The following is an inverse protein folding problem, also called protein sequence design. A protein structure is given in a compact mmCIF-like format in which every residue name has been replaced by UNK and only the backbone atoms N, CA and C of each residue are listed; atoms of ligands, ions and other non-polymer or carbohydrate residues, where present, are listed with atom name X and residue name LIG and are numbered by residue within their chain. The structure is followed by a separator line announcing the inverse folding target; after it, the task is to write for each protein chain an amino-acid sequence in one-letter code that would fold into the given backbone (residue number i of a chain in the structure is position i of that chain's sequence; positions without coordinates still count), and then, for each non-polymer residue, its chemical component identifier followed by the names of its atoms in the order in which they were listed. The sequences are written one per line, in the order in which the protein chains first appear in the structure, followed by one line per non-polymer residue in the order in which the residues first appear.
data_IF_260955426441
#
_entry.id   IF_260955426441
#
_cell.length_a   1.000
_cell.length_b   1.000
_cell.length_c   1.000
_cell.angle_alpha   90.00
_cell.angle_beta   90.00
_cell.angle_gamma   90.00
#
_symmetry.space_group_name_H-M   'P 1'
#
loop_
_entity.id
_entity.type
_entity.pdbx_description
1 polymer ?
#
# COMPACT_ATOMS: atom_id res chain seq x y z
N UNK A 1 9.76 11.25 5.78
CA UNK A 1 11.13 10.63 5.71
C UNK A 1 12.13 11.06 6.09
N UNK A 2 12.35 12.61 6.99
CA UNK A 2 13.10 13.52 8.15
C UNK A 2 13.53 12.35 8.95
N UNK A 3 12.45 11.82 9.71
CA UNK A 3 12.49 10.94 10.67
C UNK A 3 13.09 10.01 10.79
N UNK A 4 12.57 9.03 9.73
CA UNK A 4 13.07 7.52 9.31
C UNK A 4 14.27 7.37 8.81
N UNK A 5 14.75 8.30 7.81
CA UNK A 5 16.04 7.97 7.30
C UNK A 5 17.14 8.70 8.50
N UNK A 6 16.75 9.83 9.15
CA UNK A 6 17.99 10.36 10.13
C UNK A 6 18.18 9.15 11.31
N UNK A 7 17.32 7.96 11.17
CA UNK A 7 17.81 6.83 12.16
C UNK A 7 18.03 5.50 11.02
N UNK A 8 17.69 5.51 9.89
CA UNK A 8 18.16 4.02 9.59
C UNK A 8 18.59 5.00 7.79
N UNK A 9 19.57 5.19 8.02
CA UNK A 9 19.80 6.32 6.47
C UNK A 9 20.22 4.90 5.20
N UNK A 10 19.19 5.38 4.10
CA UNK A 10 19.10 4.58 2.75
C UNK A 10 18.00 3.49 2.93
N UNK A 11 17.32 3.64 3.77
CA UNK A 11 16.72 2.92 4.19
C UNK A 11 14.90 2.88 2.84
N UNK A 12 14.80 1.88 1.98
CA UNK A 12 13.73 1.87 1.32
C UNK A 12 12.26 1.43 1.97
N UNK A 13 11.83 2.44 1.85
CA UNK A 13 10.17 2.42 2.07
C UNK A 13 9.47 2.26 1.12
N UNK A 14 8.42 1.22 0.71
CA UNK A 14 7.09 1.16 0.26
C UNK A 14 6.00 1.58 0.78
N UNK A 15 5.14 2.64 0.26
CA UNK A 15 3.84 3.03 0.61
C UNK A 15 2.89 2.33 -0.24
N UNK A 16 2.08 1.65 0.31
CA UNK A 16 1.17 0.56 -0.53
C UNK A 16 -0.34 1.55 -0.16
N UNK A 17 -1.04 1.21 -1.22
CA UNK A 17 -2.76 2.12 -0.62
C UNK A 17 -3.55 1.26 0.03
N UNK A 18 -4.66 1.57 0.24
CA UNK A 18 -5.69 1.17 0.87
C UNK A 18 -6.04 0.14 -0.02
N UNK A 19 -6.79 -1.26 0.32
CA UNK A 19 -7.16 -2.40 -0.67
C UNK A 19 -8.81 -1.40 -0.65
N UNK A 20 -9.36 -1.78 -2.09
CA UNK A 20 -10.47 -1.78 -2.19
C UNK A 20 -11.92 -2.18 -1.38
N UNK A 21 -11.82 -2.42 0.09
CA UNK A 21 -12.46 -3.08 1.08
C UNK A 21 -13.62 -3.37 0.31
N UNK A 22 -14.29 -4.77 0.01
CA UNK A 22 -15.49 -5.01 -0.14
C UNK A 22 -16.69 -4.60 0.35
N UNK A 23 -16.25 -4.00 1.85
CA UNK A 23 -17.56 -3.14 2.47
C UNK A 23 -17.78 -1.58 1.63
N UNK A 24 -17.55 -1.39 1.06
CA UNK A 24 -16.95 -0.10 0.51
C UNK A 24 -17.90 0.19 -0.91
N UNK A 25 -18.57 -1.30 -1.47
CA UNK A 25 -19.44 -1.36 -2.47
C UNK A 25 -20.85 -0.85 -1.44
N UNK A 26 -21.38 -0.92 -0.30
CA UNK A 26 -22.38 -0.79 0.40
C UNK A 26 -22.72 0.30 1.72
N UNK A 27 -20.94 1.03 1.63
CA UNK A 27 -20.72 1.98 2.78
C UNK A 27 -20.35 3.00 1.90
N UNK A 28 -21.27 3.89 1.23
CA UNK A 28 -20.53 5.26 1.05
C UNK A 28 -19.54 5.98 1.57
N UNK A 29 -19.91 5.93 2.88
CA UNK A 29 -18.89 6.67 3.81
C UNK A 29 -17.37 6.10 3.90
N UNK A 30 -17.23 5.08 4.14
CA UNK A 30 -15.88 3.76 4.52
C UNK A 30 -15.95 3.94 2.49
N UNK A 31 -15.66 4.14 1.36
CA UNK A 31 -15.60 3.84 0.19
C UNK A 31 -14.74 5.48 0.16
N UNK A 32 -15.72 6.66 0.31
CA UNK A 32 -15.16 8.42 0.53
C UNK A 32 -14.24 8.17 1.53
N UNK A 33 -13.70 7.88 2.24
CA UNK A 33 -12.72 7.50 3.33
C UNK A 33 -11.64 6.82 2.79
N UNK A 34 -11.65 5.62 1.88
CA UNK A 34 -10.71 4.78 1.51
C UNK A 34 -9.94 5.97 0.12
N UNK A 35 -10.96 6.59 -0.58
CA UNK A 35 -10.56 7.08 -1.85
C UNK A 35 -9.99 8.19 -1.36
N UNK A 36 -10.35 9.05 -0.48
CA UNK A 36 -9.72 10.74 0.55
C UNK A 36 -8.40 9.79 1.01
N UNK A 37 -8.29 8.89 1.75
CA UNK A 37 -6.98 8.22 2.55
C UNK A 37 -5.98 7.96 0.97
N UNK A 38 -6.40 7.50 0.18
CA UNK A 38 -5.39 7.00 -1.30
C UNK A 38 -4.92 8.03 -1.42
N UNK A 39 -5.84 9.05 -1.70
CA UNK A 39 -5.46 10.66 -2.74
C UNK A 39 -4.37 11.12 -1.56
N UNK A 40 -4.24 11.24 -0.79
CA UNK A 40 -3.58 11.44 0.57
C UNK A 40 -2.62 11.26 0.50
N UNK A 41 -2.68 10.09 0.03
CA UNK A 41 -1.10 8.96 0.01
C UNK A 41 -0.37 9.78 -1.03
N UNK A 42 -0.91 9.78 -1.98
CA UNK A 42 -0.52 9.77 -3.39
C UNK A 42 0.13 11.14 -3.82
N UNK A 43 -1.02 12.58 -2.80
CA UNK A 43 -0.15 13.74 -2.97
C UNK A 43 1.26 13.84 -2.21
N UNK A 44 0.95 13.04 -0.71
CA UNK A 44 2.34 12.79 -0.06
C UNK A 44 3.93 12.16 -0.53
N UNK A 45 3.38 11.08 -1.12
CA UNK A 45 4.31 10.52 -2.32
C UNK A 45 4.70 11.45 -3.33
N UNK A 46 3.86 12.35 -3.83
CA UNK A 46 4.45 13.69 -4.39
C UNK A 46 5.29 14.66 -4.43
N UNK A 47 4.90 14.96 -3.22
CA UNK A 47 5.35 15.60 -2.51
C UNK A 47 7.11 15.52 -2.00
N UNK A 48 7.46 14.22 -1.61
CA UNK A 48 8.42 13.69 -1.31
C UNK A 48 9.26 13.51 -2.79
N UNK A 49 8.71 13.07 -3.91
CA UNK A 49 9.83 13.11 -5.23
C UNK A 49 9.83 14.42 -5.66
N UNK A 50 8.87 15.24 -5.16
CA UNK A 50 9.54 17.25 -5.63
C UNK A 50 10.72 17.49 -4.74
N UNK A 51 10.35 17.21 -3.09
CA UNK A 51 11.76 17.51 -2.58
C UNK A 51 13.07 16.20 -2.67
N UNK A 52 12.79 15.62 -3.92
CA UNK A 52 14.43 14.81 -4.19
C UNK A 52 14.58 13.50 -3.33
N UNK A 53 13.88 12.97 -2.83
CA UNK A 53 13.74 12.05 -1.79
C UNK A 53 13.53 10.93 -2.99
N UNK A 54 14.61 9.87 -2.76
CA UNK A 54 15.01 8.50 -4.15
C UNK A 54 14.56 7.72 -3.31
N UNK A 55 14.21 7.06 -1.89
CA UNK A 55 14.06 5.77 -1.06
C UNK A 55 13.23 5.45 -1.04
N UNK A 56 12.29 6.06 -1.32
CA UNK A 56 11.11 5.75 -1.56
C UNK A 56 10.22 4.92 -2.85
N UNK A 57 9.16 4.34 -2.63
CA UNK A 57 8.23 3.39 -3.92
C UNK A 57 7.45 3.28 -3.17
N UNK A 58 6.04 3.18 -4.34
CA UNK A 58 4.24 3.23 -4.20
C UNK A 58 4.01 2.34 -4.76
N UNK A 59 2.75 1.69 -4.03
CA UNK A 59 2.47 0.46 -4.91
C UNK A 59 0.80 0.40 -4.83
N UNK A 60 0.10 0.49 -5.76
CA UNK A 60 -1.31 0.97 -5.84
C UNK A 60 -1.97 -0.77 -5.27
N UNK A 61 -3.21 -0.16 -4.44
CA UNK A 61 -3.86 -1.44 -4.29
C UNK A 61 -4.84 -2.51 -5.16
N UNK A 62 -4.60 -2.17 -6.41
CA UNK A 62 -5.60 -2.70 -7.73
C UNK A 62 -5.30 -4.03 -7.58
N UNK A 63 -6.13 -4.87 -7.82
CA UNK A 63 -6.28 -5.98 -7.64
C UNK A 63 -5.18 -7.32 -6.43
N UNK A 64 -4.90 -6.31 -5.42
CA UNK A 64 -4.48 -7.49 -4.27
C UNK A 64 -4.69 -7.89 -3.47
N UNK A 65 -6.39 -8.10 -3.59
CA UNK A 65 -6.97 -8.72 -2.80
C UNK A 65 -8.17 -9.45 -3.93
N UNK A 66 -7.96 -9.37 -5.06
CA UNK A 66 -8.77 -10.38 -6.26
C UNK A 66 -10.18 -9.33 -5.88
N UNK A 67 -11.40 -9.82 -6.93
CA UNK A 67 -12.69 -9.37 -7.09
C UNK A 67 -13.65 -9.79 -6.37
N UNK A 68 -13.45 -11.34 -6.47
CA UNK A 68 -14.80 -11.84 -5.97
C UNK A 68 -15.83 -11.84 -4.67
N UNK A 69 -15.03 -11.13 -3.52
CA UNK A 69 -15.80 -10.64 -2.77
C UNK A 69 -14.90 -11.58 -1.77
N UNK A 70 -14.13 -12.41 -1.69
CA UNK A 70 -13.87 -13.56 -0.88
C UNK A 70 -12.40 -13.58 0.48
N UNK A 71 -12.38 -12.25 0.05
CA UNK A 71 -11.10 -12.21 0.62
C UNK A 71 -10.87 -11.16 2.01
N UNK A 72 -12.27 -11.17 2.79
CA UNK A 72 -12.50 -11.15 3.89
C UNK A 72 -13.16 -11.27 4.44
N UNK A 73 -13.12 -11.18 5.69
CA UNK A 73 -14.36 -12.22 6.83
C UNK A 73 -15.32 -11.11 7.04
N UNK A 74 -15.38 -9.96 6.98
CA UNK A 74 -16.52 -9.19 7.50
C UNK A 74 -16.27 -7.65 7.07
N UNK A 75 -16.26 -7.40 5.27
CA UNK A 75 -15.72 -6.42 4.12
C UNK A 75 -14.33 -5.87 4.37
N UNK A 76 -13.69 -5.76 5.65
CA UNK A 76 -12.35 -5.06 5.95
C UNK A 76 -11.24 -5.94 5.95
N UNK A 77 -11.83 -7.17 7.26
CA UNK A 77 -10.07 -7.81 7.82
C UNK A 77 -10.15 -9.08 6.82
N UNK A 78 -9.13 -9.45 6.62
CA UNK A 78 -8.37 -10.30 5.38
C UNK A 78 -8.56 -11.67 6.29
N UNK A 79 -9.19 -12.87 4.93
CA UNK A 79 -9.01 -14.34 5.35
C UNK A 79 -8.07 -14.73 5.16
N UNK A 80 -7.55 -15.86 5.51
CA UNK A 80 -6.43 -16.60 4.88
C UNK A 80 -6.46 -16.54 3.24
N UNK A 81 -7.25 -16.44 2.36
CA UNK A 81 -7.21 -16.01 1.07
C UNK A 81 -6.47 -14.73 0.99
N UNK A 82 -7.72 -13.85 1.49
CA UNK A 82 -7.59 -12.46 1.29
C UNK A 82 -5.55 -12.19 1.28
N UNK A 83 -4.97 -12.73 2.30
CA UNK A 83 -3.48 -12.43 3.52
C UNK A 83 -2.70 -13.18 1.83
N UNK A 84 -3.23 -14.48 1.04
CA UNK A 84 -2.13 -15.32 0.54
C UNK A 84 -2.47 -14.30 -0.92
N UNK A 85 -3.62 -13.47 -1.13
CA UNK A 85 -3.46 -12.87 -1.96
C UNK A 85 -2.50 -11.45 -2.12
N UNK A 86 -2.98 -10.84 -1.44
CA UNK A 86 -1.96 -9.50 -1.01
C UNK A 86 -0.30 -9.87 -0.77
N UNK A 87 -0.68 -11.10 -0.35
CA UNK A 87 1.23 -11.57 -0.67
C UNK A 87 1.28 -11.46 -1.65
N UNK A 88 0.59 -12.37 -2.43
CA UNK A 88 1.19 -12.51 -4.32
C UNK A 88 1.11 -11.31 -4.75
N UNK A 89 0.96 -10.25 -4.38
CA UNK A 89 0.60 -9.08 -5.06
C UNK A 89 1.53 -7.96 -4.60
N UNK A 90 2.18 -7.70 -2.87
CA UNK A 90 3.37 -7.50 -2.78
C UNK A 90 4.55 -8.16 -3.04
N UNK A 91 4.66 -8.91 -2.88
CA UNK A 91 5.45 -9.59 -2.96
C UNK A 91 6.99 -9.38 -3.66
N UNK A 92 6.60 -9.05 -5.35
CA UNK A 92 7.77 -8.79 -6.12
C UNK A 92 8.34 -7.65 -6.11
N UNK A 93 7.31 -6.74 -5.06
CA UNK A 93 7.90 -5.19 -5.19
C UNK A 93 8.94 -5.63 -3.91
N UNK A 94 8.23 -5.86 -3.01
CA UNK A 94 9.17 -6.09 -1.96
C UNK A 94 10.57 -7.32 -1.93
N UNK A 95 10.56 -7.96 -2.94
CA UNK A 95 11.84 -8.71 -3.17
C UNK A 95 12.70 -7.74 -3.76
N UNK A 96 12.09 -6.94 -4.72
CA UNK A 96 12.96 -6.06 -5.44
C UNK A 96 13.91 -5.27 -4.97
N UNK A 97 12.83 -4.56 -3.68
CA UNK A 97 13.33 -3.65 -2.58
C UNK A 97 14.22 -4.37 -1.92
N UNK A 98 14.50 -5.64 -0.96
CA UNK A 98 15.14 -6.24 -0.56
C UNK A 98 16.59 -6.46 -0.95
N UNK A 99 16.46 -6.73 -2.39
CA UNK A 99 17.79 -6.78 -3.25
C UNK A 99 18.88 -5.39 -3.28
N UNK A 100 17.99 -4.42 -3.49
CA UNK A 100 18.36 -3.08 -3.49
C UNK A 100 18.71 -2.67 -2.06
N UNK A 101 18.46 -2.56 -1.04
CA UNK A 101 18.73 -2.48 0.84
C UNK A 101 19.87 -3.26 1.00
N UNK A 102 20.39 -4.41 0.15
CA UNK A 102 21.79 -5.35 0.32
C UNK A 102 22.43 -4.91 -0.47
N UNK A 103 22.27 -3.82 -0.77
CA UNK A 103 23.76 -3.41 -1.82
C UNK A 103 23.98 -1.91 -1.58
#
# INVERSE_FOLDING_TARGET
MDIIESKIPGVQILFIEHVPFPLTEFDLKKGKWVDESNEALREAVQKLKKKGYKNFHYLKADGLIGEDGESTVDGEHFTDLGFYRFAEGVYPMVKKLIKRAER
#
